data_IF_439055003551
#
_entry.id   IF_439055003551
#
_cell.length_a   1.000
_cell.length_b   1.000
_cell.length_c   1.000
_cell.angle_alpha   90.00
_cell.angle_beta   90.00
_cell.angle_gamma   90.00
#
_symmetry.space_group_name_H-M   'P 1'
#
loop_
_entity.id
_entity.type
_entity.pdbx_description
1 polymer ?
#
# COMPACT_ATOMS: atom_id res chain seq x y z
N UNK A 1 -17.80 -19.18 -7.46
CA UNK A 1 -16.55 -19.44 -6.63
C UNK A 1 -15.78 -18.04 -6.27
N UNK A 2 -16.08 -17.55 -4.72
CA UNK A 2 -15.71 -16.41 -4.44
C UNK A 2 -14.03 -16.37 -4.68
N UNK A 3 -13.44 -15.63 -4.94
CA UNK A 3 -12.50 -15.09 -5.12
C UNK A 3 -11.65 -15.34 -3.88
N UNK A 4 -10.85 -16.06 -3.24
CA UNK A 4 -9.78 -16.11 -2.56
C UNK A 4 -8.58 -14.89 -2.18
N UNK A 5 -9.24 -13.85 -1.43
CA UNK A 5 -7.66 -13.16 -1.38
C UNK A 5 -7.08 -13.14 0.40
N UNK A 6 -6.44 -12.63 0.17
CA UNK A 6 -5.68 -12.27 1.56
C UNK A 6 -4.30 -13.57 1.62
N UNK A 7 -3.98 -13.68 0.11
CA UNK A 7 -2.42 -14.53 -0.18
C UNK A 7 -1.31 -12.79 0.24
N UNK A 8 -1.49 -11.93 -0.17
CA UNK A 8 -0.68 -11.05 -0.30
C UNK A 8 0.67 -11.26 -0.85
N UNK A 9 0.58 -12.07 -2.67
CA UNK A 9 1.83 -12.47 -3.27
C UNK A 9 2.57 -10.83 -3.59
N UNK A 10 3.18 -11.14 -3.01
CA UNK A 10 4.48 -9.90 -3.15
C UNK A 10 5.63 -9.93 -4.74
N UNK A 11 5.69 -8.74 -5.23
CA UNK A 11 6.48 -8.78 -6.53
C UNK A 11 7.16 -7.42 -6.46
N UNK A 12 8.28 -8.07 -6.34
CA UNK A 12 8.93 -6.42 -5.92
C UNK A 12 9.72 -6.13 -7.56
N UNK A 13 9.94 -4.50 -7.79
CA UNK A 13 10.25 -4.06 -9.23
C UNK A 13 11.49 -3.20 -9.04
N UNK A 14 12.39 -2.79 -9.98
CA UNK A 14 12.80 -1.72 -10.32
C UNK A 14 13.25 -0.56 -10.73
N UNK A 15 11.71 -0.36 -10.82
CA UNK A 15 11.14 1.16 -10.93
C UNK A 15 10.13 1.48 -9.99
N UNK A 16 10.34 2.62 -10.18
CA UNK A 16 9.45 3.65 -9.50
C UNK A 16 9.68 3.84 -7.39
N UNK A 17 10.98 3.25 -7.35
CA UNK A 17 11.99 2.91 -6.02
C UNK A 17 11.33 3.96 -4.88
N UNK A 18 10.84 4.22 -3.80
CA UNK A 18 10.81 5.01 -3.02
C UNK A 18 11.76 5.31 -2.07
N UNK A 19 12.09 5.95 -1.26
CA UNK A 19 12.89 6.29 0.19
C UNK A 19 12.46 5.16 1.16
N UNK A 20 12.94 4.40 1.86
CA UNK A 20 12.61 3.60 3.46
C UNK A 20 12.19 4.24 4.23
N UNK A 21 12.31 5.48 4.44
CA UNK A 21 12.40 6.58 5.67
C UNK A 21 10.61 6.74 5.62
N UNK A 22 10.61 7.39 4.30
CA UNK A 22 9.09 7.78 4.17
C UNK A 22 7.87 6.86 3.65
N UNK A 23 8.34 5.44 3.39
CA UNK A 23 7.70 4.21 3.49
C UNK A 23 7.66 3.84 5.11
N UNK A 24 8.56 3.89 6.05
CA UNK A 24 8.37 3.25 7.58
C UNK A 24 7.48 4.41 7.86
N UNK A 25 7.94 5.99 7.92
CA UNK A 25 6.86 6.92 8.66
C UNK A 25 5.53 6.63 7.97
N UNK A 26 5.28 6.31 6.62
CA UNK A 26 4.01 5.91 6.29
C UNK A 26 3.20 5.57 6.73
N UNK A 27 4.07 3.89 6.98
CA UNK A 27 3.84 2.68 7.64
C UNK A 27 3.06 3.24 9.36
N UNK A 28 3.92 3.65 9.87
CA UNK A 28 3.67 4.01 11.07
C UNK A 28 2.28 5.19 11.22
N UNK A 29 1.87 6.04 10.06
CA UNK A 29 0.91 6.86 9.93
C UNK A 29 0.00 5.87 9.52
N UNK A 30 -0.17 4.76 9.10
CA UNK A 30 -1.16 3.74 8.78
C UNK A 30 -1.88 3.42 9.89
N UNK A 31 -0.62 3.07 10.18
CA UNK A 31 -0.79 1.88 12.12
C UNK A 31 -1.57 3.26 12.91
N UNK A 32 -0.95 4.17 13.34
CA UNK A 32 -1.65 5.42 13.96
C UNK A 32 -2.98 5.51 13.78
N UNK A 33 -3.51 5.71 12.30
CA UNK A 33 -4.66 6.09 11.97
C UNK A 33 -5.71 4.71 11.55
N UNK A 34 -5.41 3.71 11.99
CA UNK A 34 -5.45 2.13 11.68
C UNK A 34 -7.52 2.15 11.72
N UNK A 35 -7.91 3.02 12.38
CA UNK A 35 -9.49 3.28 12.66
C UNK A 35 -10.25 4.71 11.34
N UNK A 36 -9.07 5.49 10.80
CA UNK A 36 -9.93 6.27 9.54
C UNK A 36 -10.75 5.00 8.47
N UNK A 37 -11.07 6.33 7.66
CA UNK A 37 -11.15 5.82 6.48
C UNK A 37 -10.60 5.88 5.21
N UNK A 38 -10.28 4.72 4.38
CA UNK A 38 -9.81 4.99 3.47
C UNK A 38 -10.36 5.98 1.87
N UNK A 39 -9.25 7.26 1.61
CA UNK A 39 -9.95 7.82 0.61
C UNK A 39 -10.89 7.15 -0.53
N UNK A 40 -11.72 7.46 -1.08
CA UNK A 40 -12.29 6.58 -2.58
C UNK A 40 -11.53 7.71 -3.43
N UNK A 41 -10.82 8.64 -3.55
CA UNK A 41 -9.92 9.77 -4.60
C UNK A 41 -8.86 10.82 -3.84
N UNK A 42 -7.86 10.32 -3.99
CA UNK A 42 -6.84 9.45 -4.85
C UNK A 42 -6.79 8.42 -4.25
N UNK A 43 -6.85 6.90 -4.77
CA UNK A 43 -6.99 5.65 -4.35
C UNK A 43 -5.26 5.74 -3.66
N UNK A 44 -4.84 6.24 -3.27
CA UNK A 44 -3.73 6.20 -2.08
C UNK A 44 -3.32 7.11 -1.38
N UNK A 45 -2.51 6.64 -0.13
CA UNK A 45 -1.95 7.79 0.69
C UNK A 45 -0.48 7.64 0.71
N UNK A 46 0.00 8.85 0.69
CA UNK A 46 1.38 9.29 0.31
C UNK A 46 1.97 10.50 1.53
N UNK A 47 3.14 10.10 2.31
CA UNK A 47 3.91 11.38 2.30
C UNK A 47 5.12 11.31 1.74
N UNK A 48 5.34 12.39 1.51
CA UNK A 48 6.84 13.27 1.60
C UNK A 48 7.64 14.01 2.32
N UNK A 49 8.79 13.55 2.27
CA UNK A 49 9.61 14.52 3.07
C UNK A 49 10.46 14.53 2.27
N UNK A 50 10.74 16.48 1.97
CA UNK A 50 12.25 16.67 1.39
C UNK A 50 11.36 16.33 -0.21
N UNK A 51 13.17 16.05 -0.38
CA UNK A 51 12.28 15.51 -2.42
C UNK A 51 11.69 13.85 -2.54
N UNK A 52 11.72 12.92 -1.46
CA UNK A 52 11.72 11.94 -1.10
C UNK A 52 10.44 11.55 -0.82
N UNK A 53 9.85 10.74 -1.37
CA UNK A 53 7.71 10.44 -1.56
C UNK A 53 7.96 8.75 -1.23
N UNK A 54 6.90 8.41 -0.10
CA UNK A 54 6.29 7.36 -0.33
C UNK A 54 5.19 7.14 -0.51
N UNK A 55 4.32 6.29 -1.13
CA UNK A 55 2.76 6.35 -1.75
C UNK A 55 2.26 5.15 -1.46
N UNK A 56 1.20 4.26 -0.21
CA UNK A 56 0.73 3.08 -0.61
C UNK A 56 -0.80 3.24 -1.55
N UNK A 57 -0.83 2.70 -2.79
CA UNK A 57 -1.78 3.15 -3.22
C UNK A 57 -2.35 2.08 -3.93
N UNK A 58 -4.22 1.40 -4.50
CA UNK A 58 -4.87 0.57 -4.83
C UNK A 58 -5.62 0.65 -5.77
N UNK A 59 -5.65 -0.97 -6.59
CA UNK A 59 -6.01 -0.85 -7.70
C UNK A 59 -7.52 -0.76 -8.32
N UNK A 60 -8.36 -1.24 -6.86
CA UNK A 60 -9.76 -1.17 -7.15
C UNK A 60 -10.02 -0.03 -6.45
N UNK A 61 -11.94 0.33 -6.95
CA UNK A 61 -12.58 0.98 -6.02
C UNK A 61 -12.74 0.22 -4.45
N UNK A 62 -12.92 0.56 -3.67
CA UNK A 62 -13.04 0.50 -1.89
C UNK A 62 -14.91 0.50 -1.79
N UNK A 63 -15.28 -0.16 -0.65
CA UNK A 63 -16.23 0.41 0.14
C UNK A 63 -15.79 1.55 0.78
N UNK A 64 -16.87 2.40 0.84
CA UNK A 64 -17.39 3.67 1.82
C UNK A 64 -16.94 3.75 3.03
N UNK A 65 -16.76 3.06 3.88
CA UNK A 65 -16.10 2.72 4.85
C UNK A 65 -14.67 1.93 4.93
N UNK A 66 -13.43 1.37 4.01
CA UNK A 66 -12.91 0.56 4.23
C UNK A 66 -11.92 1.17 5.39
N UNK A 67 -11.57 0.48 6.15
CA UNK A 67 -10.67 1.08 7.20
C UNK A 67 -9.23 1.10 6.62
N UNK A 68 -8.50 2.22 7.46
CA UNK A 68 -6.69 1.68 6.95
C UNK A 68 -6.52 0.71 7.12
N UNK A 69 -6.93 0.30 8.75
CA UNK A 69 -6.07 -1.08 8.82
C UNK A 69 -6.00 -2.18 8.46
N UNK A 70 -6.74 -1.69 6.79
CA UNK A 70 -6.83 -3.33 5.79
C UNK A 70 -5.35 -3.09 5.22
N UNK A 71 -4.89 -1.86 5.25
CA UNK A 71 -3.50 -1.96 4.02
C UNK A 71 -2.54 -2.60 5.23
N UNK A 72 -2.26 -2.64 6.81
CA UNK A 72 -1.40 -2.61 7.41
C UNK A 72 -0.44 -4.08 6.89
N UNK A 73 -1.50 -5.54 6.84
CA UNK A 73 -0.87 -6.96 6.71
C UNK A 73 0.22 -6.76 5.22
N UNK A 74 -0.24 -6.03 3.89
CA UNK A 74 0.26 -6.09 3.00
C UNK A 74 1.62 -5.22 2.63
N UNK A 75 1.12 -3.60 3.61
CA UNK A 75 2.23 -2.78 3.96
C UNK A 75 3.49 -3.04 4.40
N UNK A 76 3.05 -3.89 5.36
CA UNK A 76 4.69 -4.55 6.58
C UNK A 76 5.52 -5.49 5.32
N UNK A 77 4.39 -6.56 4.57
CA UNK A 77 5.57 -7.16 3.52
C UNK A 77 6.29 -6.48 2.66
N UNK A 78 5.23 -5.40 1.70
CA UNK A 78 6.00 -4.65 1.01
C UNK A 78 7.47 -3.89 1.12
N UNK A 79 7.20 -3.17 2.83
CA UNK A 79 8.54 -2.73 3.34
C UNK A 79 9.33 -3.58 3.55
N UNK A 80 8.87 -4.89 4.20
CA UNK A 80 10.80 -5.81 4.29
C UNK A 80 10.52 -6.26 2.90
N UNK A 81 10.20 -7.03 2.16
CA UNK A 81 10.48 -7.89 1.39
C UNK A 81 11.04 -6.56 -0.28
N UNK A 82 10.50 -5.78 -0.26
CA UNK A 82 10.87 -4.85 -1.39
C UNK A 82 11.90 -3.65 -1.10
N UNK A 83 10.62 -2.77 -0.04
CA UNK A 83 11.42 -1.29 -0.35
C UNK A 83 12.55 -1.06 0.88
N UNK A 84 12.72 -2.30 1.84
CA UNK A 84 13.74 -1.86 2.37
C UNK A 84 15.33 -2.62 1.63
N UNK A 85 14.65 -3.28 0.72
CA UNK A 85 15.96 -3.56 -0.26
C UNK A 85 15.86 -2.69 -1.23
N UNK A 86 15.63 -1.47 -1.57
CA UNK A 86 15.39 -0.19 -2.74
C UNK A 86 14.54 -0.77 -4.00
N UNK A 87 13.67 -1.69 -3.61
CA UNK A 87 12.73 -1.33 -4.66
C UNK A 87 11.24 -1.12 -4.53
N UNK A 88 10.23 -0.98 -5.45
CA UNK A 88 8.94 -0.77 -5.34
C UNK A 88 8.68 -2.23 -5.10
N UNK A 89 7.34 -2.34 -4.64
CA UNK A 89 6.63 -3.33 -5.17
C UNK A 89 5.06 -3.04 -5.14
N UNK A 90 4.67 -4.55 -5.32
CA UNK A 90 2.82 -4.53 -5.64
C UNK A 90 2.53 -5.76 -4.71
N UNK A 91 1.85 -5.95 -3.58
CA UNK A 91 1.24 -7.27 -3.15
C UNK A 91 -0.14 -7.46 -4.13
N UNK A 92 -0.54 -8.34 -4.61
CA UNK A 92 -1.22 -9.13 -5.59
C UNK A 92 -2.03 -10.02 -4.56
N UNK A 93 -3.47 -10.22 -4.47
CA UNK A 93 -4.66 -10.61 -4.34
C UNK A 93 -5.17 -10.36 -2.49
N UNK A 94 -4.97 -8.77 -2.53
CA UNK A 94 -5.28 -8.07 -0.83
C UNK A 94 -6.54 -7.62 -1.02
N UNK A 95 -6.91 -8.56 0.45
CA UNK A 95 -8.23 -8.18 0.81
C UNK A 95 -8.53 -6.55 1.77
N UNK A 96 -9.22 -5.53 0.48
CA UNK A 96 -9.57 -4.18 1.45
C UNK A 96 -10.62 -4.80 2.31
N UNK A 97 -11.24 -5.10 3.15
CA UNK A 97 -12.80 -5.54 3.70
C UNK A 97 -13.88 -5.93 2.51
N UNK A 98 -13.76 -6.90 2.00
CA UNK A 98 -13.84 -8.07 0.82
C UNK A 98 -13.89 -7.66 -0.65
N UNK A 99 -13.03 -6.48 -0.67
CA UNK A 99 -12.51 -6.20 -2.25
C UNK A 99 -11.26 -6.94 -2.25
N UNK A 100 -11.40 -8.03 -3.30
CA UNK A 100 -10.03 -8.79 -3.70
C UNK A 100 -9.02 -7.52 -4.63
N UNK A 101 -7.71 -6.79 -4.35
CA UNK A 101 -7.28 -5.71 -5.32
C UNK A 101 -5.37 -5.81 -4.80
N UNK A 102 -5.06 -5.11 -5.76
CA UNK A 102 -3.91 -4.98 -5.61
C UNK A 102 -3.51 -4.14 -4.77
N UNK A 103 -2.40 -4.20 -3.90
CA UNK A 103 -1.81 -2.90 -2.95
C UNK A 103 -0.56 -2.23 -3.26
N UNK A 104 0.12 -1.65 -3.59
CA UNK A 104 0.78 -0.97 -4.45
C UNK A 104 2.30 -0.03 -2.69
N UNK A 105 3.38 0.02 -2.92
CA UNK A 105 4.36 0.78 -2.22
C UNK A 105 4.94 1.10 -3.62
N UNK A 106 5.33 2.50 -3.67
CA UNK A 106 6.23 3.23 -4.64
C UNK A 106 6.20 4.55 -4.37
N UNK A 107 7.55 5.25 -4.96
CA UNK A 107 6.97 7.00 -5.04
C UNK A 107 6.38 7.53 -5.84
N UNK A 108 5.17 6.82 -6.19
CA UNK A 108 4.20 7.71 -7.06
C UNK A 108 2.62 7.38 -6.60
N UNK A 109 1.72 8.01 -6.46
CA UNK A 109 0.10 7.57 -5.63
C UNK A 109 -0.77 7.22 -6.64
N UNK A 110 0.05 7.05 -8.26
CA UNK A 110 -0.92 5.88 -9.20
C UNK A 110 -0.33 5.10 -9.87
N UNK A 111 -0.63 4.19 -10.80
CA UNK A 111 -0.11 3.08 -11.56
C UNK A 111 -0.07 1.96 -10.37
N UNK A 112 -0.61 1.35 -9.38
CA UNK A 112 -1.14 -0.10 -9.34
C UNK A 112 -2.42 0.28 -9.70
#
# INVERSE_FOLDING_TARGET
>A
LSKRCGSNRIECNDSHQPKSGPCSSLREQIYLNRGNTLPATPRALCLSQGSDQCCVSWANLLHANTPWATLISANDALQFDCVNNGKSGRALDVNLSDVCTTQCMSNRAEGC
#
